data_IF_450092040934
#
_entry.id   IF_450092040934
#
_cell.length_a   1.000
_cell.length_b   1.000
_cell.length_c   1.000
_cell.angle_alpha   90.00
_cell.angle_beta   90.00
_cell.angle_gamma   90.00
#
_symmetry.space_group_name_H-M   'P 1'
#
loop_
_entity.id
_entity.type
_entity.pdbx_description
1 polymer ?
#
# COMPACT_ATOMS: atom_id res chain seq x y z
N UNK A 1 4.49 10.72 -10.33
CA UNK A 1 5.37 9.86 -11.11
C UNK A 1 4.24 8.70 -11.83
N UNK A 2 4.20 8.35 -13.16
CA UNK A 2 3.60 7.67 -14.29
C UNK A 2 3.74 6.25 -14.09
N UNK A 3 2.60 5.28 -13.78
CA UNK A 3 2.43 4.09 -13.78
C UNK A 3 2.38 3.17 -15.07
N UNK A 4 3.72 2.13 -15.14
CA UNK A 4 4.04 1.75 -16.50
C UNK A 4 2.90 1.01 -16.77
N UNK A 5 2.80 0.08 -15.48
CA UNK A 5 2.22 -1.21 -15.51
C UNK A 5 1.70 -1.66 -14.14
N UNK A 6 0.76 -2.78 -14.01
CA UNK A 6 0.31 -3.20 -12.71
C UNK A 6 -0.44 -4.51 -13.43
N UNK A 7 0.26 -5.27 -12.06
CA UNK A 7 0.17 -6.90 -12.59
C UNK A 7 -0.39 -7.42 -11.18
N UNK A 8 -1.60 -8.43 -11.35
CA UNK A 8 -1.97 -9.37 -10.12
C UNK A 8 -1.28 -10.38 -10.42
N UNK A 9 -0.41 -11.09 -9.15
CA UNK A 9 -0.39 -12.42 -9.35
C UNK A 9 -1.30 -13.31 -9.10
N UNK A 10 -1.96 -12.87 -8.65
CA UNK A 10 -3.43 -14.10 -8.26
C UNK A 10 -4.52 -13.12 -9.35
N UNK A 11 -5.26 -13.58 -10.28
CA UNK A 11 -6.60 -13.05 -10.97
C UNK A 11 -7.67 -13.06 -10.11
N UNK A 12 -7.80 -11.28 -10.02
CA UNK A 12 -9.14 -10.81 -9.01
C UNK A 12 -10.30 -11.88 -8.86
N UNK A 13 -10.96 -12.07 -10.43
CA UNK A 13 -11.87 -13.15 -10.14
C UNK A 13 -11.73 -14.44 -9.17
N UNK A 14 -10.60 -15.10 -8.30
CA UNK A 14 -10.75 -15.84 -7.90
C UNK A 14 -10.55 -15.73 -6.22
N UNK A 15 -10.68 -13.88 -6.17
CA UNK A 15 -10.47 -13.62 -5.08
C UNK A 15 -12.48 -13.07 -4.55
N UNK A 16 -12.08 -13.04 -3.27
CA UNK A 16 -13.54 -12.40 -2.98
C UNK A 16 -13.33 -11.13 -3.01
N UNK A 17 -14.40 -9.72 -3.51
CA UNK A 17 -14.13 -8.68 -4.01
C UNK A 17 -14.35 -7.93 -2.59
N UNK A 18 -15.22 -8.36 -1.80
CA UNK A 18 -15.39 -7.71 -0.37
C UNK A 18 -14.33 -7.60 0.69
N UNK A 19 -13.93 -8.81 1.17
CA UNK A 19 -13.41 -9.22 2.33
C UNK A 19 -11.55 -9.77 1.87
N UNK A 20 -11.45 -10.04 0.83
CA UNK A 20 -10.49 -10.38 0.32
C UNK A 20 -9.07 -9.89 0.67
N UNK A 21 -7.84 -10.28 0.02
CA UNK A 21 -6.64 -9.26 0.05
C UNK A 21 -6.13 -9.60 -1.32
N UNK A 22 -5.24 -8.77 -2.30
CA UNK A 22 -4.11 -9.23 -3.27
C UNK A 22 -3.08 -8.88 -2.98
N UNK A 23 -1.62 -9.45 -3.94
CA UNK A 23 -0.52 -8.84 -3.99
C UNK A 23 -0.65 -8.51 -6.05
N UNK A 24 -0.62 -6.53 -5.18
CA UNK A 24 -0.22 -6.16 -6.28
C UNK A 24 1.65 -5.47 -6.76
N UNK A 25 1.46 -6.00 -8.18
CA UNK A 25 2.92 -5.46 -8.53
C UNK A 25 2.89 -4.06 -9.34
N UNK A 26 3.51 -3.09 -9.01
CA UNK A 26 3.53 -2.08 -9.51
C UNK A 26 4.90 -1.71 -10.76
N UNK A 27 5.01 -1.12 -11.77
CA UNK A 27 6.01 -0.59 -12.64
C UNK A 27 5.94 0.42 -12.75
N UNK A 28 6.85 1.43 -12.50
CA UNK A 28 6.39 2.76 -12.50
C UNK A 28 7.87 3.33 -14.17
N UNK A 29 7.13 4.45 -14.87
CA UNK A 29 7.94 4.59 -16.42
C UNK A 29 9.56 4.69 -15.80
N UNK A 30 10.07 5.08 -14.32
CA UNK A 30 11.79 4.95 -14.49
C UNK A 30 12.20 3.69 -14.45
N UNK A 31 11.33 2.37 -14.06
CA UNK A 31 11.72 1.03 -14.34
C UNK A 31 11.47 0.79 -12.83
N UNK A 32 11.47 1.36 -11.39
CA UNK A 32 11.13 0.97 -10.54
C UNK A 32 10.15 0.07 -9.99
N UNK A 33 9.96 -0.78 -9.40
CA UNK A 33 9.11 -1.46 -8.92
C UNK A 33 8.73 -1.62 -7.12
N UNK A 34 7.43 -1.72 -7.33
CA UNK A 34 6.67 -2.20 -5.84
C UNK A 34 5.87 -3.01 -5.63
N UNK A 35 6.28 -4.12 -4.68
CA UNK A 35 5.01 -5.04 -4.33
C UNK A 35 4.25 -4.37 -3.12
N UNK A 36 2.84 -4.38 -2.92
CA UNK A 36 2.12 -4.05 -2.38
C UNK A 36 1.04 -5.10 -1.85
N UNK A 37 0.21 -5.55 -0.72
CA UNK A 37 -0.69 -5.64 -0.78
C UNK A 37 -2.15 -4.68 -0.74
N UNK A 38 -3.06 -5.36 -1.53
CA UNK A 38 -4.42 -4.38 -1.61
C UNK A 38 -5.52 -4.71 -0.52
N UNK A 39 -6.11 -4.51 0.16
CA UNK A 39 -7.20 -4.93 0.92
C UNK A 39 -8.50 -4.25 1.21
N UNK A 40 -8.92 -4.62 1.60
CA UNK A 40 -10.26 -4.29 2.14
C UNK A 40 -11.00 -3.45 3.76
N UNK A 41 -11.39 -3.08 3.70
CA UNK A 41 -11.65 -2.78 4.99
C UNK A 41 -12.79 -3.81 6.27
N UNK A 42 -13.30 -4.96 5.11
CA UNK A 42 -13.56 -5.60 5.69
C UNK A 42 -12.92 -7.14 6.36
N UNK A 43 -11.62 -7.03 5.43
CA UNK A 43 -10.79 -7.79 5.18
C UNK A 43 -9.97 -7.57 6.65
N UNK A 44 -9.62 -6.56 6.63
CA UNK A 44 -9.28 -6.35 7.60
C UNK A 44 -9.55 -6.52 9.25
N UNK A 45 -10.96 -6.46 9.14
CA UNK A 45 -11.90 -6.64 10.43
C UNK A 45 -11.54 -8.13 10.62
N UNK A 46 -11.94 -9.22 9.62
CA UNK A 46 -12.12 -10.31 9.44
C UNK A 46 -10.76 -11.05 9.80
N UNK A 47 -9.53 -10.88 9.52
CA UNK A 47 -7.94 -10.38 9.79
C UNK A 47 -8.06 -10.72 11.73
N UNK A 48 -8.31 -9.46 11.65
CA UNK A 48 -8.11 -9.09 13.34
C UNK A 48 -9.50 -10.17 14.00
N UNK A 49 -10.22 -10.51 13.73
CA UNK A 49 -11.64 -11.63 13.99
C UNK A 49 -10.40 -12.51 14.45
N UNK A 50 -10.09 -13.47 13.31
CA UNK A 50 -9.11 -14.52 12.98
C UNK A 50 -7.80 -14.66 13.62
N UNK A 51 -6.92 -13.77 13.97
CA UNK A 51 -5.67 -13.55 14.78
C UNK A 51 -6.32 -13.31 16.26
N UNK A 52 -6.97 -13.09 16.77
CA UNK A 52 -7.87 -12.47 18.17
C UNK A 52 -6.84 -11.20 18.60
N UNK A 53 -6.91 -10.42 17.72
CA UNK A 53 -6.25 -9.04 18.08
C UNK A 53 -7.02 -7.96 17.83
N UNK A 54 -7.16 -7.04 18.96
CA UNK A 54 -7.57 -5.89 18.26
C UNK A 54 -7.35 -4.84 17.64
N UNK A 55 -5.82 -5.06 17.22
CA UNK A 55 -5.66 -3.84 16.12
C UNK A 55 -4.63 -4.99 15.22
N UNK A 56 -4.37 -3.89 13.88
CA UNK A 56 -3.44 -4.67 12.79
C UNK A 56 -2.00 -3.85 13.18
N UNK A 57 -1.24 -5.04 13.88
CA UNK A 57 0.44 -4.88 13.41
C UNK A 57 0.93 -3.56 12.91
N UNK A 58 1.78 -2.98 13.39
CA UNK A 58 2.73 -2.09 12.30
C UNK A 58 3.34 -2.81 11.33
N UNK A 59 3.36 -2.84 10.32
CA UNK A 59 3.72 -3.58 9.04
C UNK A 59 3.77 -2.12 7.95
N UNK A 60 4.63 -3.37 6.17
CA UNK A 60 4.45 -2.06 5.21
C UNK A 60 2.71 -1.62 5.14
N UNK A 61 2.50 -0.72 4.92
CA UNK A 61 0.74 -0.71 4.94
C UNK A 61 0.18 -0.90 3.64
N UNK A 62 -0.94 -1.38 3.93
CA UNK A 62 -1.54 -1.74 2.98
C UNK A 62 -2.22 -1.02 2.00
N UNK A 63 -2.34 -1.04 0.92
CA UNK A 63 -3.24 -0.34 -0.20
C UNK A 63 -4.77 -0.48 0.49
N UNK A 64 -5.55 0.11 1.05
CA UNK A 64 -7.31 -0.16 1.47
C UNK A 64 -7.85 0.29 0.25
N UNK A 65 -8.83 -0.64 -0.56
CA UNK A 65 -10.00 -0.48 -1.02
C UNK A 65 -10.98 -0.39 -0.48
N UNK A 66 -12.07 0.31 -1.02
CA UNK A 66 -13.34 -0.42 -0.84
C UNK A 66 -13.55 -2.06 -1.78
N UNK A 67 -13.19 -2.20 -2.74
CA UNK A 67 -13.62 -3.58 -3.10
C UNK A 67 -12.53 -4.00 -4.04
N UNK A 68 -11.98 -5.63 -4.18
CA UNK A 68 -10.85 -5.99 -4.90
C UNK A 68 -11.53 -5.94 -6.33
N UNK A 69 -11.60 -4.66 -6.89
CA UNK A 69 -12.49 -4.27 -8.57
C UNK A 69 -10.66 -4.06 -9.18
N UNK A 70 -10.56 -4.57 -10.58
CA UNK A 70 -9.30 -4.00 -11.36
C UNK A 70 -9.44 -2.57 -11.06
N UNK A 71 -10.62 -1.61 -11.20
CA UNK A 71 -10.94 -0.80 -11.63
C UNK A 71 -10.61 0.54 -10.64
N UNK A 72 -11.06 0.03 -9.54
CA UNK A 72 -10.80 0.69 -7.79
C UNK A 72 -9.12 0.72 -7.21
N UNK A 73 -8.97 -0.50 -7.84
CA UNK A 73 -7.12 -0.83 -7.08
C UNK A 73 -6.46 0.32 -8.17
N UNK A 74 -6.72 0.11 -9.79
CA UNK A 74 -6.19 1.09 -10.48
C UNK A 74 -6.03 2.31 -10.03
N UNK A 75 -7.62 3.18 -9.77
CA UNK A 75 -7.67 4.42 -9.45
C UNK A 75 -6.97 4.79 -8.22
N UNK A 76 -7.00 3.57 -7.06
CA UNK A 76 -6.07 4.07 -6.20
C UNK A 76 -4.56 4.18 -6.33
N UNK A 77 -3.88 2.70 -6.63
CA UNK A 77 -2.44 3.15 -7.28
C UNK A 77 -2.10 4.11 -7.93
N UNK A 78 -3.30 5.17 -9.06
CA UNK A 78 -2.73 5.93 -9.61
C UNK A 78 -3.03 7.59 -8.45
N UNK A 79 -3.51 7.32 -7.53
CA UNK A 79 -3.40 7.94 -6.68
C UNK A 79 -2.26 8.37 -6.17
N UNK A 80 -1.79 6.94 -5.30
CA UNK A 80 -0.43 6.47 -4.86
C UNK A 80 0.53 7.17 -5.47
N UNK A 81 0.55 7.12 -6.83
CA UNK A 81 1.71 7.33 -7.99
C UNK A 81 1.95 8.94 -8.44
N UNK A 82 0.92 10.02 -7.83
CA UNK A 82 0.88 11.10 -7.75
C UNK A 82 2.35 12.05 -6.81
N UNK A 83 2.63 13.00 -6.94
CA UNK A 83 3.85 13.48 -6.44
C UNK A 83 5.05 13.08 -6.26
N UNK A 84 5.39 12.49 -7.44
CA UNK A 84 6.37 11.95 -7.73
C UNK A 84 6.51 10.47 -7.02
N UNK A 85 5.68 9.90 -7.17
CA UNK A 85 5.31 8.52 -6.73
C UNK A 85 5.62 8.79 -5.21
N UNK A 86 5.63 9.78 -4.53
CA UNK A 86 5.67 9.79 -2.89
C UNK A 86 5.20 8.97 -1.93
N UNK A 87 4.27 8.22 -1.94
CA UNK A 87 3.36 7.57 -1.39
C UNK A 87 4.10 5.93 -1.67
N UNK A 88 4.09 5.59 -2.82
CA UNK A 88 4.76 3.94 -3.15
C UNK A 88 6.39 4.19 -2.72
N UNK A 89 6.81 5.40 -2.55
CA UNK A 89 8.53 4.98 -2.29
C UNK A 89 8.63 5.15 -0.57
N UNK A 90 7.82 5.65 -0.06
CA UNK A 90 7.50 5.91 1.43
C UNK A 90 6.90 4.54 1.85
N UNK A 91 6.13 4.20 1.77
CA UNK A 91 5.81 2.60 1.97
C UNK A 91 7.06 1.60 1.92
N UNK A 92 6.95 1.90 0.71
CA UNK A 92 8.75 0.77 0.40
C UNK A 92 9.84 0.73 0.89
N UNK A 93 10.07 2.02 1.50
CA UNK A 93 11.07 2.11 2.62
C UNK A 93 11.09 2.01 3.50
N UNK A 94 10.19 2.16 4.00
CA UNK A 94 9.41 2.05 5.36
C UNK A 94 9.70 0.52 5.84
N UNK A 95 9.36 -0.53 5.06
CA UNK A 95 9.56 -2.02 4.86
C UNK A 95 10.53 -2.53 4.77
N UNK A 96 11.46 -1.65 3.37
CA UNK A 96 12.94 -2.36 3.87
C UNK A 96 13.98 -2.01 3.89
N UNK A 97 14.09 -0.57 4.37
CA UNK A 97 15.48 0.42 5.26
C UNK A 97 14.83 1.16 5.94
N UNK A 98 14.48 1.02 7.35
CA UNK A 98 13.79 1.99 7.79
C UNK A 98 15.23 3.46 8.59
N UNK A 99 16.51 2.78 8.04
CA UNK A 99 17.44 3.12 8.38
C UNK A 99 17.89 4.67 7.42
N UNK A 100 17.24 4.71 6.17
CA UNK A 100 17.40 5.79 5.71
C UNK A 100 16.65 6.85 5.87
N UNK A 101 15.57 7.00 6.67
CA UNK A 101 14.92 7.81 7.32
C UNK A 101 15.62 8.24 8.41
N UNK A 102 16.32 9.65 8.09
CA UNK A 102 16.61 9.90 9.08
C UNK A 102 15.39 11.03 9.98
N UNK A 103 15.50 10.41 11.22
CA UNK A 103 14.63 10.66 12.36
C UNK A 103 14.48 11.58 13.00
N UNK A 104 16.11 13.00 12.78
CA UNK A 104 16.54 13.97 13.27
C UNK A 104 15.64 14.84 12.32
N UNK A 105 15.71 14.84 11.27
CA UNK A 105 15.07 15.53 10.34
C UNK A 105 13.38 15.60 10.34
N UNK A 106 12.94 13.88 10.38
CA UNK A 106 11.26 13.73 10.60
C UNK A 106 11.26 14.68 12.02
N UNK A 107 11.65 14.86 13.35
CA UNK A 107 11.37 15.15 14.59
C UNK A 107 11.34 17.07 14.36
N UNK A 108 12.42 17.38 13.35
CA UNK A 108 12.39 18.80 13.00
C UNK A 108 11.55 19.24 12.01
N UNK A 109 11.18 18.84 11.41
CA UNK A 109 9.66 18.88 9.86
C UNK A 109 8.87 18.82 10.99
N UNK A 110 8.28 18.35 11.75
CA UNK A 110 6.92 17.87 12.79
C UNK A 110 6.88 18.89 13.90
N UNK A 111 8.18 19.53 14.43
CA UNK A 111 8.65 20.50 15.56
C UNK A 111 7.92 22.08 14.77
N UNK A 112 7.66 22.13 13.46
CA UNK A 112 7.20 23.44 13.05
C UNK A 112 5.88 23.83 13.16
N UNK A 113 5.17 22.56 13.08
CA UNK A 113 3.55 22.84 13.58
C UNK A 113 3.06 22.71 14.69
N UNK A 114 4.02 23.22 15.78
CA UNK A 114 3.66 23.56 17.09
C UNK A 114 3.22 25.24 17.68
#
# INVERSE_FOLDING_TARGET
MKISNITFPTPLDQLNPANGNCDVFIQLEDGSTYTFVCTTPFGLSEFMEREDVSFIPPAQPDIIVKELTEKIIREAIESYAEEDAFWLKIYAVADHSREVLDMDKINQALKVNK
#
